data_IF_695209963768
#
_entry.id   IF_695209963768
#
_cell.length_a   1.000
_cell.length_b   1.000
_cell.length_c   1.000
_cell.angle_alpha   90.00
_cell.angle_beta   90.00
_cell.angle_gamma   90.00
#
_symmetry.space_group_name_H-M   'P 1'
#
loop_
_entity.id
_entity.type
_entity.pdbx_description
1 polymer ?
#
# COMPACT_ATOMS: atom_id res chain seq x y z
N UNK A 1 -9.77 11.43 12.41
CA UNK A 1 -9.16 13.07 12.58
C UNK A 1 -9.60 13.92 11.83
N UNK A 2 -9.44 15.28 12.47
CA UNK A 2 -10.08 16.49 11.86
C UNK A 2 -8.48 17.42 11.56
N UNK A 3 -8.48 18.14 10.42
CA UNK A 3 -7.64 19.67 10.50
C UNK A 3 -8.83 20.64 9.94
N UNK A 4 -7.71 21.83 10.51
CA UNK A 4 -8.66 23.38 10.40
C UNK A 4 -7.95 23.86 10.18
N UNK A 5 -8.05 24.75 8.88
CA UNK A 5 -6.57 26.03 8.43
C UNK A 5 -7.68 26.90 9.06
N UNK A 6 -6.55 27.43 10.22
CA UNK A 6 -6.64 28.50 11.08
C UNK A 6 -5.79 29.50 10.39
N UNK A 7 -6.47 31.11 9.71
CA UNK A 7 -6.02 32.13 9.23
C UNK A 7 -5.55 33.10 10.54
N UNK A 8 -4.61 33.55 10.58
CA UNK A 8 -3.99 34.61 12.11
C UNK A 8 -3.75 35.87 11.29
N UNK A 9 -4.63 36.59 11.54
CA UNK A 9 -4.68 38.27 10.54
C UNK A 9 -4.05 39.25 12.13
N UNK A 10 -2.68 39.70 11.80
CA UNK A 10 -2.28 40.62 12.61
C UNK A 10 -2.73 41.95 12.48
N UNK A 11 -3.32 42.83 13.32
CA UNK A 11 -3.30 44.25 12.58
C UNK A 11 -2.80 45.21 13.06
N UNK A 12 -1.80 46.22 12.13
CA UNK A 12 -0.69 47.29 12.83
C UNK A 12 -1.86 48.92 12.76
N UNK A 13 -2.20 49.46 13.67
CA UNK A 13 -2.24 50.56 13.80
C UNK A 13 -1.52 51.65 14.62
N UNK A 14 -1.25 52.89 13.57
CA UNK A 14 -0.08 53.80 14.57
C UNK A 14 -1.04 55.78 13.64
N UNK A 15 -0.97 56.08 14.60
CA UNK A 15 -1.38 57.82 14.34
C UNK A 15 -0.27 58.55 14.27
N UNK A 16 -0.72 59.42 12.61
CA UNK A 16 0.72 60.21 12.53
C UNK A 16 -0.30 61.55 11.95
N UNK A 17 0.31 62.35 12.63
CA UNK A 17 -0.08 63.88 12.53
C UNK A 17 0.65 65.19 11.19
N UNK A 18 -0.12 65.39 10.60
CA UNK A 18 1.05 65.54 9.22
C UNK A 18 0.00 67.24 8.58
N UNK A 19 0.63 68.26 8.13
CA UNK A 19 0.10 69.42 8.03
C UNK A 19 -0.08 69.25 6.22
N UNK A 20 -1.05 69.38 5.38
CA UNK A 20 -1.73 69.83 4.26
C UNK A 20 -2.70 70.67 4.82
N UNK A 21 -3.10 71.21 3.10
CA UNK A 21 -4.08 72.02 2.99
C UNK A 21 -5.26 71.68 2.65
N UNK A 22 -5.64 69.93 2.86
CA UNK A 22 -6.77 69.29 3.03
C UNK A 22 -7.01 68.12 3.35
N UNK A 23 -7.55 67.37 3.80
CA UNK A 23 -8.21 65.68 4.36
C UNK A 23 -7.28 65.32 3.03
N UNK A 24 -8.14 65.37 1.88
CA UNK A 24 -7.28 64.20 0.55
C UNK A 24 -5.70 64.45 0.40
N UNK A 25 -5.57 65.40 0.58
CA UNK A 25 -3.84 66.14 0.60
C UNK A 25 -2.98 65.28 1.74
N UNK A 26 -3.53 65.54 2.53
CA UNK A 26 -3.09 64.58 4.20
C UNK A 26 -2.75 63.32 3.98
N UNK A 27 -4.15 62.50 3.30
CA UNK A 27 -4.04 60.85 3.64
C UNK A 27 -3.41 60.76 2.38
N UNK A 28 -3.10 61.59 1.20
CA UNK A 28 -2.18 60.90 0.15
C UNK A 28 -0.71 61.06 0.36
N UNK A 29 -0.46 61.75 1.26
CA UNK A 29 0.95 62.30 1.61
C UNK A 29 1.49 60.90 2.56
N UNK A 30 0.59 60.79 3.60
CA UNK A 30 0.35 59.81 4.65
C UNK A 30 0.97 58.66 3.51
N UNK A 31 -0.12 58.06 2.57
CA UNK A 31 -0.30 56.85 2.14
C UNK A 31 1.08 57.00 1.44
N UNK A 32 1.54 57.97 0.74
CA UNK A 32 2.71 58.08 -0.17
C UNK A 32 3.93 57.56 1.10
N UNK A 33 4.44 58.42 1.65
CA UNK A 33 5.59 57.96 2.94
C UNK A 33 5.22 56.76 3.73
N UNK A 34 3.80 55.95 3.73
CA UNK A 34 4.20 54.76 3.85
C UNK A 34 4.53 53.98 2.92
N UNK A 35 4.52 53.78 1.77
CA UNK A 35 4.80 53.43 0.50
C UNK A 35 6.52 53.82 0.73
N UNK A 36 7.22 54.87 0.63
CA UNK A 36 8.63 55.13 0.71
C UNK A 36 9.24 54.64 1.92
N UNK A 37 8.59 53.77 3.05
CA UNK A 37 8.90 53.33 4.27
C UNK A 37 9.20 54.32 4.73
N UNK A 38 8.79 55.21 5.40
CA UNK A 38 9.36 56.15 5.69
C UNK A 38 8.23 56.47 6.80
N UNK A 39 7.32 55.54 7.35
CA UNK A 39 6.42 55.15 8.09
C UNK A 39 6.26 53.64 8.34
N UNK A 40 7.08 53.16 8.98
CA UNK A 40 7.08 51.97 9.39
C UNK A 40 6.55 51.56 10.51
N UNK A 41 5.50 50.40 10.74
CA UNK A 41 4.59 49.95 11.54
C UNK A 41 5.02 48.82 12.41
N UNK A 42 5.48 48.73 13.24
CA UNK A 42 6.51 47.87 14.10
C UNK A 42 5.68 46.91 14.91
N UNK A 43 6.44 45.90 15.72
CA UNK A 43 5.42 45.84 17.05
C UNK A 43 5.16 46.26 18.10
N UNK A 44 5.49 47.41 18.27
CA UNK A 44 4.57 48.41 18.88
C UNK A 44 3.21 48.99 18.62
N UNK A 45 2.99 49.02 17.21
CA UNK A 45 1.86 49.47 16.74
C UNK A 45 0.35 48.27 16.29
N UNK A 46 0.81 47.44 17.23
CA UNK A 46 0.39 46.09 17.12
C UNK A 46 -1.41 46.54 17.79
N UNK A 47 -2.28 46.00 17.20
CA UNK A 47 -4.04 46.97 17.24
C UNK A 47 -4.69 45.73 17.69
N UNK A 48 -4.37 44.31 17.24
CA UNK A 48 -5.05 43.16 17.66
C UNK A 48 -4.64 41.80 16.55
N UNK A 49 -5.14 40.30 16.83
CA UNK A 49 -5.09 39.01 16.26
C UNK A 49 -6.16 39.31 16.32
N UNK A 50 -7.18 38.65 14.85
CA UNK A 50 -8.19 37.96 14.86
C UNK A 50 -7.99 36.51 13.92
N UNK A 51 -8.94 35.57 14.16
CA UNK A 51 -8.69 34.14 14.02
C UNK A 51 -10.03 33.90 13.25
N UNK A 52 -9.73 33.54 12.18
CA UNK A 52 -10.74 33.11 11.09
C UNK A 52 -10.74 31.64 10.57
N UNK A 53 -11.32 30.39 11.00
CA UNK A 53 -11.31 29.20 10.45
C UNK A 53 -12.07 29.45 9.16
N UNK A 54 -11.29 28.79 7.87
CA UNK A 54 -12.09 29.15 6.51
C UNK A 54 -12.32 27.79 5.89
N UNK A 55 -12.05 26.47 6.88
CA UNK A 55 -13.02 25.66 6.33
C UNK A 55 -12.52 24.35 7.04
N UNK A 56 -13.78 23.51 7.22
CA UNK A 56 -13.88 21.88 8.10
C UNK A 56 -13.60 20.83 7.14
N UNK A 57 -12.21 20.61 6.63
CA UNK A 57 -11.65 18.91 5.62
C UNK A 57 -11.72 18.14 6.37
N UNK A 58 -12.57 17.40 6.14
CA UNK A 58 -13.07 15.69 6.52
C UNK A 58 -11.61 15.34 6.04
N UNK A 59 -10.78 14.83 7.00
CA UNK A 59 -9.49 13.56 6.81
C UNK A 59 -10.32 12.98 6.39
N UNK A 60 -10.55 11.88 4.92
CA UNK A 60 -10.71 10.67 5.14
C UNK A 60 -9.40 9.87 5.41
N UNK A 61 -9.67 9.56 6.27
CA UNK A 61 -8.58 8.52 6.75
C UNK A 61 -8.90 7.21 6.22
N UNK A 62 -7.80 6.74 4.67
CA UNK A 62 -7.94 5.74 4.03
C UNK A 62 -7.18 5.12 5.04
N UNK A 63 -8.15 4.27 6.02
CA UNK A 63 -7.60 3.40 6.90
C UNK A 63 -7.70 2.43 5.49
N UNK A 64 -6.69 1.78 4.60
CA UNK A 64 -6.83 1.10 4.02
C UNK A 64 -6.84 -0.55 5.14
N UNK A 65 -7.48 -0.58 4.93
CA UNK A 65 -7.49 -2.30 5.99
C UNK A 65 -6.76 -3.40 5.32
N UNK A 66 -5.78 -3.05 5.76
CA UNK A 66 -4.52 -4.48 5.73
C UNK A 66 -4.91 -5.47 5.73
N UNK A 67 -4.94 -7.02 4.94
CA UNK A 67 -5.50 -7.66 5.10
C UNK A 67 -3.81 -8.50 5.08
N UNK A 68 -3.70 -9.29 5.91
CA UNK A 68 -2.77 -10.68 6.03
C UNK A 68 -3.29 -11.57 5.09
N UNK A 69 -2.85 -11.56 3.63
CA UNK A 69 -3.01 -13.03 2.55
C UNK A 69 -1.59 -13.81 2.20
N UNK A 70 -2.05 -14.87 1.67
CA UNK A 70 -1.19 -15.34 1.11
C UNK A 70 -0.84 -15.03 -0.70
N UNK A 71 0.28 -14.46 -1.33
CA UNK A 71 0.34 -14.43 -2.48
C UNK A 71 1.20 -15.61 -3.09
N UNK A 72 0.88 -16.26 -4.28
CA UNK A 72 1.43 -17.11 -4.87
C UNK A 72 1.83 -16.88 -6.59
N UNK A 73 2.58 -17.10 -6.66
CA UNK A 73 3.45 -16.86 -8.19
C UNK A 73 3.79 -17.83 -8.42
N UNK A 74 3.35 -17.77 -10.19
CA UNK A 74 4.32 -18.86 -11.14
C UNK A 74 5.69 -19.12 -10.56
N UNK A 75 5.92 -20.21 -10.45
CA UNK A 75 7.01 -20.69 -10.32
C UNK A 75 8.09 -20.55 -9.13
N UNK A 76 7.28 -19.84 -7.94
CA UNK A 76 7.87 -19.21 -6.33
C UNK A 76 6.90 -19.73 -5.67
N UNK A 77 7.95 -20.14 -4.40
CA UNK A 77 7.66 -20.50 -2.74
C UNK A 77 6.27 -18.93 -2.56
N UNK A 78 5.29 -19.34 -2.09
CA UNK A 78 4.44 -18.44 -1.62
C UNK A 78 4.39 -17.62 -0.84
N UNK A 79 4.23 -16.29 -0.88
CA UNK A 79 4.81 -15.48 0.18
C UNK A 79 3.32 -14.71 1.40
N UNK A 80 3.95 -14.66 2.52
CA UNK A 80 3.10 -14.25 3.24
C UNK A 80 3.08 -12.39 2.97
N UNK A 81 2.06 -11.98 2.53
CA UNK A 81 2.20 -10.74 2.29
C UNK A 81 0.67 -9.50 2.99
N UNK A 82 0.38 -8.21 2.89
CA UNK A 82 -0.26 -7.39 3.20
C UNK A 82 -0.95 -6.34 2.32
N UNK A 83 -2.25 -6.67 1.85
CA UNK A 83 -2.74 -6.04 0.81
C UNK A 83 -3.88 -5.26 1.24
N UNK A 84 -4.39 -4.12 0.82
CA UNK A 84 -5.59 -3.68 1.03
C UNK A 84 -6.49 -4.58 0.90
N UNK A 85 -7.90 -4.92 1.27
CA UNK A 85 -9.30 -5.33 0.88
C UNK A 85 -9.98 -4.23 -0.25
N UNK A 86 -9.33 -3.92 -0.48
CA UNK A 86 -10.15 -2.80 -1.64
C UNK A 86 -10.01 -3.68 -3.02
N UNK A 87 -11.50 -3.70 -3.73
CA UNK A 87 -11.64 -4.66 -5.18
C UNK A 87 -10.08 -4.15 -6.14
N UNK A 88 -9.53 -3.04 -6.00
CA UNK A 88 -8.61 -2.11 -6.67
C UNK A 88 -7.38 -2.83 -6.46
N UNK A 89 -6.90 -3.23 -4.84
CA UNK A 89 -6.13 -3.82 -4.22
C UNK A 89 -5.45 -5.19 -5.09
N UNK A 90 -6.86 -5.57 -4.65
CA UNK A 90 -6.85 -7.08 -5.21
C UNK A 90 -6.90 -7.59 -6.99
N UNK A 91 -7.08 -6.52 -7.65
CA UNK A 91 -6.92 -6.76 -8.90
C UNK A 91 -5.90 -6.23 -9.33
N UNK A 92 -5.01 -5.50 -8.49
CA UNK A 92 -3.49 -4.83 -8.69
C UNK A 92 -2.36 -6.39 -8.44
N UNK A 93 -3.20 -6.94 -7.56
CA UNK A 93 -2.16 -8.36 -6.99
C UNK A 93 -2.18 -8.90 -7.85
N UNK A 94 -3.51 -9.49 -8.22
CA UNK A 94 -3.50 -10.67 -9.82
C UNK A 94 -3.22 -10.05 -10.83
N UNK A 95 -3.18 -8.95 -11.45
CA UNK A 95 -2.98 -8.35 -12.25
C UNK A 95 -4.06 -8.62 -13.74
N UNK A 96 -5.13 -8.31 -12.80
CA UNK A 96 -6.63 -7.71 -13.95
C UNK A 96 -7.88 -8.38 -12.81
N UNK A 97 -8.62 -8.50 -13.62
CA UNK A 97 -10.00 -8.50 -12.89
C UNK A 97 -10.51 -9.84 -11.96
N UNK A 98 -10.94 -9.85 -10.91
CA UNK A 98 -11.22 -10.72 -9.89
C UNK A 98 -11.93 -12.09 -10.23
N UNK A 99 -11.68 -13.09 -10.24
CA UNK A 99 -12.55 -14.02 -10.24
C UNK A 99 -12.10 -15.25 -8.21
N UNK A 100 -13.01 -15.30 -7.54
CA UNK A 100 -13.07 -15.97 -6.45
C UNK A 100 -13.24 -17.43 -6.20
N UNK A 101 -12.77 -17.94 -6.27
CA UNK A 101 -12.98 -19.79 -6.53
C UNK A 101 -12.78 -20.01 -4.89
N UNK A 102 -13.67 -21.42 -4.62
CA UNK A 102 -13.79 -22.32 -3.57
C UNK A 102 -13.63 -23.27 -3.45
N UNK A 103 -12.27 -23.78 -3.56
CA UNK A 103 -11.93 -25.53 -3.93
C UNK A 103 -11.17 -26.17 -2.61
N UNK A 104 -11.50 -25.36 -1.48
CA UNK A 104 -11.77 -25.74 -0.20
C UNK A 104 -13.25 -26.28 0.68
N UNK A 105 -12.95 -26.90 1.90
CA UNK A 105 -14.16 -26.30 2.67
C UNK A 105 -13.78 -25.86 3.91
N UNK A 106 -12.96 -25.29 3.97
CA UNK A 106 -12.04 -24.21 4.80
C UNK A 106 -12.98 -22.83 4.37
N UNK A 107 -12.99 -22.03 5.33
CA UNK A 107 -13.45 -20.52 5.12
C UNK A 107 -12.03 -19.45 4.40
N UNK A 108 -11.70 -19.73 3.34
CA UNK A 108 -10.96 -19.37 2.26
C UNK A 108 -10.86 -19.69 0.74
N UNK A 109 -10.99 -18.72 0.32
CA UNK A 109 -11.40 -18.00 -1.14
C UNK A 109 -9.34 -17.99 -1.79
N UNK A 110 -9.55 -18.80 -2.97
CA UNK A 110 -8.73 -17.80 -4.05
C UNK A 110 -8.87 -16.88 -5.05
N UNK A 111 -8.30 -15.62 -4.76
CA UNK A 111 -8.20 -14.73 -5.82
C UNK A 111 -7.57 -15.37 -6.66
N UNK A 112 -7.99 -15.19 -8.04
CA UNK A 112 -7.70 -15.24 -9.21
C UNK A 112 -7.72 -14.33 -10.31
N UNK A 113 -6.79 -13.83 -11.40
CA UNK A 113 -7.01 -13.07 -12.32
C UNK A 113 -8.15 -14.15 -13.39
N UNK A 114 -9.76 -13.89 -13.83
CA UNK A 114 -10.38 -14.07 -14.11
C UNK A 114 -10.12 -14.54 -16.16
N UNK A 115 -8.94 -13.34 -16.40
CA UNK A 115 -8.73 -13.57 -17.86
C UNK A 115 -7.53 -14.44 -17.92
N UNK A 116 -7.00 -14.67 -16.85
CA UNK A 116 -5.43 -15.16 -16.84
C UNK A 116 -4.95 -16.08 -17.43
N UNK A 117 -5.72 -17.24 -18.21
CA UNK A 117 -5.49 -18.21 -19.01
C UNK A 117 -6.40 -17.64 -20.54
N UNK A 118 -6.82 -16.55 -20.61
CA UNK A 118 -7.13 -15.92 -21.96
C UNK A 118 -5.87 -14.99 -22.43
N UNK A 119 -5.46 -14.32 -21.62
CA UNK A 119 -3.99 -13.37 -21.19
C UNK A 119 -2.81 -13.78 -21.65
N UNK A 120 -2.64 -15.21 -20.86
CA UNK A 120 -1.86 -16.01 -21.71
C UNK A 120 -0.41 -15.97 -20.58
N UNK A 121 -1.08 -15.83 -19.16
CA UNK A 121 -0.45 -15.66 -18.00
C UNK A 121 0.20 -17.16 -17.43
N UNK A 122 1.15 -17.31 -16.98
CA UNK A 122 2.17 -18.42 -16.23
C UNK A 122 1.08 -19.36 -15.82
N UNK A 123 1.36 -20.75 -16.19
CA UNK A 123 0.21 -21.80 -15.39
C UNK A 123 0.90 -21.85 -13.55
N UNK A 124 0.19 -21.75 -12.67
CA UNK A 124 0.68 -21.63 -11.65
C UNK A 124 0.50 -22.38 -10.46
N UNK A 125 -0.63 -23.21 -10.18
CA UNK A 125 -1.21 -24.41 -9.26
C UNK A 125 -2.16 -24.85 -10.00
N UNK A 126 -2.16 -26.42 -9.72
CA UNK A 126 -3.31 -27.06 -10.30
C UNK A 126 -4.21 -27.35 -9.29
N UNK A 127 -5.32 -27.06 -9.12
CA UNK A 127 -6.26 -27.45 -8.69
C UNK A 127 -7.00 -28.93 -8.91
N UNK A 128 -7.31 -29.55 -7.59
CA UNK A 128 -7.67 -31.33 -7.81
C UNK A 128 -8.72 -31.78 -7.23
N UNK A 129 -9.61 -32.38 -7.74
CA UNK A 129 -10.80 -33.11 -6.97
C UNK A 129 -10.28 -34.18 -5.46
N UNK A 130 -11.48 -34.56 -5.05
CA UNK A 130 -11.14 -35.25 -4.21
C UNK A 130 -10.63 -36.77 -4.48
N UNK A 131 -10.55 -36.89 -5.70
CA UNK A 131 -9.50 -38.72 -6.18
C UNK A 131 -7.88 -37.56 -6.62
N UNK A 132 -7.77 -36.46 -6.60
CA UNK A 132 -6.50 -36.04 -6.71
C UNK A 132 -6.39 -35.88 -8.34
N UNK A 133 -7.56 -35.97 -9.06
CA UNK A 133 -7.57 -35.77 -10.51
C UNK A 133 -7.36 -33.67 -10.81
N UNK A 134 -6.38 -33.61 -11.76
CA UNK A 134 -6.55 -32.06 -11.85
C UNK A 134 -7.90 -31.66 -12.79
N UNK A 135 -8.16 -31.04 -12.35
CA UNK A 135 -9.99 -30.33 -12.89
C UNK A 135 -9.79 -28.85 -13.26
N UNK A 136 -8.86 -27.86 -12.82
CA UNK A 136 -8.28 -26.85 -13.34
C UNK A 136 -7.20 -26.25 -12.80
N UNK A 137 -6.22 -25.30 -13.52
CA UNK A 137 -5.06 -24.81 -13.11
C UNK A 137 -5.39 -23.23 -13.19
N UNK A 138 -4.91 -22.88 -12.26
CA UNK A 138 -4.56 -21.35 -11.93
C UNK A 138 -3.36 -20.36 -13.16
N UNK A 139 -3.99 -20.01 -14.06
CA UNK A 139 -3.01 -19.25 -15.02
C UNK A 139 -2.37 -17.67 -14.06
N UNK A 140 -1.34 -17.48 -13.73
CA UNK A 140 -1.27 -15.86 -13.39
C UNK A 140 -0.68 -16.00 -11.72
N UNK A 141 -0.72 -14.86 -11.50
CA UNK A 141 -0.66 -14.87 -9.93
C UNK A 141 -1.81 -14.63 -9.13
N UNK A 142 -2.05 -15.28 -7.77
CA UNK A 142 -3.39 -15.91 -7.24
C UNK A 142 -3.23 -15.49 -5.51
N UNK A 143 -4.27 -14.90 -5.05
CA UNK A 143 -4.43 -14.70 -3.57
C UNK A 143 -4.82 -15.60 -2.43
N UNK A 144 -4.30 -16.38 -1.89
CA UNK A 144 -5.43 -17.04 -0.31
C UNK A 144 -6.03 -15.72 0.73
N UNK A 145 -7.01 -15.76 0.67
CA UNK A 145 -7.61 -15.51 1.56
C UNK A 145 -8.52 -15.79 2.31
N UNK A 146 -8.66 -15.71 3.55
CA UNK A 146 -10.06 -15.50 4.20
C UNK A 146 -11.05 -15.05 3.78
N UNK A 147 -12.52 -16.20 4.20
CA UNK A 147 -13.90 -15.55 4.05
C UNK A 147 -14.25 -14.77 5.56
N UNK A 148 -14.61 -13.86 5.30
CA UNK A 148 -15.42 -13.37 6.48
C UNK A 148 -16.65 -13.04 6.00
N UNK A 149 -17.58 -12.51 6.71
CA UNK A 149 -19.28 -12.70 6.52
C UNK A 149 -19.78 -12.20 4.90
N UNK A 150 -19.44 -10.68 4.71
CA UNK A 150 -19.83 -10.54 3.51
C UNK A 150 -18.00 -10.11 2.27
N UNK A 151 -17.21 -9.92 3.43
CA UNK A 151 -16.20 -9.28 2.54
C UNK A 151 -15.36 -10.62 2.80
N UNK A 152 -14.05 -10.27 1.88
CA UNK A 152 -12.24 -10.95 2.05
C UNK A 152 -11.98 -10.58 3.27
N UNK A 153 -11.38 -11.98 4.03
CA UNK A 153 -11.42 -11.77 5.07
C UNK A 153 -8.78 -11.70 5.11
N UNK A 154 -8.75 -11.32 6.30
CA UNK A 154 -7.56 -11.98 6.52
C UNK A 154 -7.19 -13.27 7.15
N UNK A 155 -6.29 -14.19 6.72
CA UNK A 155 -6.23 -15.11 7.41
C UNK A 155 -5.50 -15.62 8.05
N UNK A 156 -6.30 -16.75 9.13
CA UNK A 156 -5.65 -16.45 10.61
C UNK A 156 -4.24 -17.12 10.36
N UNK A 157 -3.40 -17.26 11.52
CA UNK A 157 -2.23 -17.80 11.23
C UNK A 157 -1.95 -19.15 11.22
N UNK A 158 -3.31 -20.05 11.52
CA UNK A 158 -3.13 -21.40 11.39
C UNK A 158 -3.54 -21.34 9.77
N UNK A 159 -4.61 -20.76 9.31
CA UNK A 159 -4.58 -21.11 7.70
C UNK A 159 -3.59 -20.36 6.92
N UNK A 160 -2.54 -19.49 7.54
CA UNK A 160 -1.59 -19.05 6.74
C UNK A 160 -0.53 -20.32 6.56
N UNK A 161 -0.08 -20.80 7.67
CA UNK A 161 0.90 -21.85 7.54
C UNK A 161 0.28 -23.48 6.92
N UNK A 162 -0.79 -23.67 7.02
CA UNK A 162 -1.88 -24.39 6.05
C UNK A 162 -1.67 -24.64 4.49
N UNK A 163 -2.29 -23.09 4.28
CA UNK A 163 -1.71 -22.93 2.85
C UNK A 163 -0.43 -22.48 2.24
N UNK A 164 0.65 -22.05 3.29
CA UNK A 164 1.65 -22.43 2.60
C UNK A 164 2.27 -23.25 2.36
N UNK A 165 2.07 -24.85 2.97
CA UNK A 165 2.72 -25.94 3.20
C UNK A 165 1.86 -26.40 2.49
N UNK A 166 0.54 -26.54 1.68
CA UNK A 166 -0.62 -26.44 0.19
C UNK A 166 -0.16 -26.52 -0.79
N UNK A 167 0.64 -25.11 -0.79
CA UNK A 167 0.91 -24.42 -2.05
C UNK A 167 2.68 -24.02 -1.96
N UNK A 168 3.48 -24.58 -1.58
CA UNK A 168 4.50 -24.62 -0.95
C UNK A 168 5.83 -24.81 -2.10
N UNK A 169 5.58 -25.85 -2.91
CA UNK A 169 5.97 -26.72 -4.00
C UNK A 169 5.27 -25.89 -4.77
N UNK A 170 6.46 -25.14 -6.02
CA UNK A 170 5.79 -24.61 -7.41
C UNK A 170 5.54 -26.12 -8.02
N UNK A 171 4.71 -25.54 -8.91
CA UNK A 171 4.41 -26.66 -10.52
C UNK A 171 4.61 -26.53 -11.52
N UNK A 172 5.00 -27.18 -11.96
CA UNK A 172 5.06 -26.81 -13.62
C UNK A 172 4.25 -28.04 -14.39
N UNK A 173 3.65 -27.92 -15.94
CA UNK A 173 2.75 -28.28 -16.56
C UNK A 173 3.13 -28.72 -17.28
N UNK A 174 2.72 -30.55 -18.23
CA UNK A 174 3.06 -31.21 -19.49
C UNK A 174 2.35 -31.47 -20.12
N UNK A 175 1.81 -31.29 -21.12
CA UNK A 175 0.66 -31.67 -22.01
C UNK A 175 1.45 -32.83 -22.70
N UNK A 176 0.45 -34.30 -22.68
CA UNK A 176 0.70 -35.32 -22.37
C UNK A 176 -0.93 -35.57 -23.78
N UNK A 177 -0.52 -35.74 -24.72
CA UNK A 177 -1.74 -35.14 -25.87
C UNK A 177 -2.67 -34.73 -25.45
N UNK A 178 -3.49 -35.44 -24.74
CA UNK A 178 -4.97 -35.27 -24.55
C UNK A 178 -5.33 -34.50 -22.92
N UNK A 179 -4.13 -34.77 -21.78
CA UNK A 179 -3.82 -34.89 -20.42
C UNK A 179 -2.86 -33.59 -20.05
N UNK A 180 -2.70 -33.38 -19.06
CA UNK A 180 -2.35 -32.47 -18.72
C UNK A 180 -1.67 -32.91 -17.40
N UNK A 181 -0.58 -32.91 -17.15
CA UNK A 181 0.34 -33.65 -15.90
C UNK A 181 1.07 -32.08 -15.06
N UNK A 182 0.60 -32.03 -14.09
CA UNK A 182 1.49 -31.17 -13.19
C UNK A 182 2.59 -32.12 -12.55
N UNK A 183 3.50 -31.56 -12.42
CA UNK A 183 4.82 -32.09 -12.01
C UNK A 183 5.47 -31.06 -10.82
N UNK A 184 6.33 -31.56 -9.57
CA UNK A 184 6.38 -30.26 -8.85
C UNK A 184 8.08 -29.88 -9.46
N UNK A 185 8.13 -28.49 -9.55
CA UNK A 185 9.26 -27.41 -10.21
C UNK A 185 10.53 -28.35 -9.22
N UNK A 186 11.86 -28.45 -9.79
CA UNK A 186 12.51 -29.07 -8.79
C UNK A 186 13.25 -27.73 -8.39
N UNK A 187 13.75 -26.94 -7.03
CA UNK A 187 13.95 -25.81 -5.89
C UNK A 187 15.26 -25.66 -6.75
N UNK A 188 15.88 -26.07 -7.86
CA UNK A 188 17.11 -25.33 -8.82
C UNK A 188 16.55 -24.61 -9.74
N UNK A 189 15.16 -24.71 -10.12
CA UNK A 189 14.35 -23.94 -11.13
C UNK A 189 13.54 -23.00 -10.28
N UNK A 190 13.66 -23.16 -8.93
CA UNK A 190 12.45 -21.94 -8.43
C UNK A 190 13.04 -20.72 -8.57
N UNK A 191 12.06 -19.79 -9.01
CA UNK A 191 12.53 -18.26 -9.13
C UNK A 191 12.75 -17.64 -7.62
N UNK A 192 13.70 -16.72 -7.26
CA UNK A 192 13.65 -15.91 -6.27
C UNK A 192 12.72 -14.88 -5.84
N UNK A 193 12.25 -15.10 -4.86
CA UNK A 193 11.39 -13.64 -4.50
C UNK A 193 12.24 -12.30 -5.21
N UNK A 194 10.63 -11.55 -5.23
CA UNK A 194 10.95 -10.22 -6.09
C UNK A 194 11.15 -9.16 -4.55
N UNK A 195 10.60 -9.85 -3.05
CA UNK A 195 10.95 -8.72 -2.35
C UNK A 195 12.34 -8.74 -1.87
N UNK A 196 13.22 -7.43 -1.71
CA UNK A 196 14.47 -7.40 -0.84
C UNK A 196 14.99 -8.40 0.71
N UNK A 197 15.59 -9.58 0.27
CA UNK A 197 15.86 -10.55 1.73
C UNK A 197 16.26 -9.21 2.63
N UNK A 198 15.72 -9.35 3.76
CA UNK A 198 16.33 -8.64 4.76
C UNK A 198 17.40 -9.44 4.95
N UNK A 199 18.53 -8.96 5.07
CA UNK A 199 19.43 -10.03 5.47
C UNK A 199 19.70 -10.41 7.07
N UNK A 200 19.72 -11.66 6.97
CA UNK A 200 19.59 -12.26 7.94
C UNK A 200 21.72 -12.66 8.01
N UNK A 201 21.92 -11.75 9.15
CA UNK A 201 23.36 -11.70 9.69
C UNK A 201 23.65 -12.84 10.11
N UNK A 202 24.28 -13.47 9.35
CA UNK A 202 24.91 -15.23 8.98
C UNK A 202 26.25 -14.68 10.61
N UNK A 203 25.94 -16.09 11.65
CA UNK A 203 27.20 -15.49 12.64
C UNK A 203 28.22 -15.94 12.15
N UNK A 204 29.03 -14.96 12.31
CA UNK A 204 30.90 -15.25 11.79
C UNK A 204 31.13 -16.03 12.59
N UNK A 205 31.72 -17.51 12.21
CA UNK A 205 33.23 -18.14 13.50
C UNK A 205 34.03 -17.17 13.13
N UNK A 206 34.25 -17.21 14.62
CA UNK A 206 35.29 -17.18 15.24
C UNK A 206 36.12 -18.22 14.92
N UNK A 207 37.27 -17.78 14.16
CA UNK A 207 38.78 -18.78 14.45
C UNK A 207 39.84 -18.59 15.12
N UNK A 208 39.66 -18.89 16.53
CA UNK A 208 41.09 -18.79 17.29
C UNK A 208 42.33 -18.49 16.25
N UNK A 209 42.90 -17.20 16.31
CA UNK A 209 44.29 -16.60 15.96
C UNK A 209 45.34 -17.67 16.07
N UNK A 210 45.99 -17.77 15.07
CA UNK A 210 47.46 -18.28 15.21
C UNK A 210 48.33 -17.68 15.33
N UNK A 211 48.85 -16.74 16.19
CA UNK A 211 50.20 -16.02 16.45
C UNK A 211 51.10 -16.18 17.66
N UNK A 212 52.41 -17.00 17.34
CA UNK A 212 53.23 -16.67 18.18
C UNK A 212 53.72 -16.22 19.66
N UNK A 213 54.19 -17.28 20.11
CA UNK A 213 55.64 -17.32 20.69
C UNK A 213 56.07 -18.49 20.84
#
# INVERSE_FOLDING_TARGET
MKEYDVKITEMFEKTVTVEAASLVEAEKQVKQAYYDSEYVLDSENFAGVTFDTEAEREIVQDQKNLMDVLLVKPGMYPQAVQIGGELEDLQKAVGGDIEAVYPFNEEVALVVNEEGKINGSELNRALRDDNGQIYDIIAGDFLVVGLGEEDFASLSPELMEQFEKEFHQPEMFVRMGRSVMALPLPDDKVKSSDVPRKAETMPQKISPDRDVL
#
